data_IF_191049454802
#
_entry.id   IF_191049454802
#
_cell.length_a   1.000
_cell.length_b   1.000
_cell.length_c   1.000
_cell.angle_alpha   90.00
_cell.angle_beta   90.00
_cell.angle_gamma   90.00
#
_symmetry.space_group_name_H-M   'P 1'
#
loop_
_entity.id
_entity.type
_entity.pdbx_description
1 polymer ?
#
# COMPACT_ATOMS: atom_id res chain seq x y z
N UNK A 1 4.59 -11.74 -12.53
CA UNK A 1 3.99 -12.72 -10.68
C UNK A 1 2.68 -12.86 -11.14
N UNK A 2 2.41 -14.19 -11.06
CA UNK A 2 1.18 -14.96 -10.58
C UNK A 2 0.38 -13.97 -10.14
N UNK A 3 -1.02 -13.14 -10.38
CA UNK A 3 -1.86 -12.12 -9.77
C UNK A 3 -2.05 -13.17 -8.39
N UNK A 4 -2.14 -12.68 -7.44
CA UNK A 4 -2.49 -12.99 -6.16
C UNK A 4 -3.30 -12.13 -5.17
N UNK A 5 -4.04 -13.08 -3.99
CA UNK A 5 -5.19 -12.47 -3.53
C UNK A 5 -5.04 -11.70 -1.85
N UNK A 6 -4.96 -10.90 -1.45
CA UNK A 6 -4.74 -10.54 -0.07
C UNK A 6 -5.79 -10.27 0.34
N UNK A 7 -6.93 -10.86 2.00
CA UNK A 7 -7.90 -10.49 2.59
C UNK A 7 -7.60 -10.09 3.71
N UNK A 8 -7.81 -8.77 4.27
CA UNK A 8 -7.94 -8.29 5.75
C UNK A 8 -9.43 -8.96 6.24
N UNK A 9 -9.70 -9.51 7.21
CA UNK A 9 -10.70 -9.42 8.42
C UNK A 9 -11.11 -8.00 9.25
N UNK A 10 -11.60 -7.23 8.82
CA UNK A 10 -12.13 -6.00 9.44
C UNK A 10 -12.74 -5.99 10.94
N UNK A 11 -12.88 -7.34 11.04
CA UNK A 11 -13.37 -7.72 12.99
C UNK A 11 -12.18 -7.70 13.86
N UNK A 12 -11.93 -9.20 13.43
CA UNK A 12 -10.70 -9.74 13.88
C UNK A 12 -9.33 -9.23 13.74
N UNK A 13 -8.82 -8.61 12.14
CA UNK A 13 -7.92 -7.99 11.88
C UNK A 13 -7.10 -9.07 11.25
N UNK A 14 -7.51 -9.96 11.21
CA UNK A 14 -7.30 -11.25 10.11
C UNK A 14 -6.52 -11.36 8.59
N UNK A 15 -5.16 -11.48 8.80
CA UNK A 15 -4.58 -10.91 7.09
C UNK A 15 -4.40 -12.62 6.79
N UNK A 16 -5.37 -12.74 5.25
CA UNK A 16 -4.77 -13.98 4.36
C UNK A 16 -4.51 -13.91 3.42
N UNK A 17 -3.04 -14.76 2.73
CA UNK A 17 -2.95 -14.38 1.05
C UNK A 17 -3.26 -15.73 0.66
N UNK A 18 -3.75 -15.62 -0.09
CA UNK A 18 -3.82 -16.55 -1.84
C UNK A 18 -2.96 -17.36 -2.62
N UNK A 19 -2.35 -17.30 -3.20
CA UNK A 19 -1.34 -17.51 -4.31
C UNK A 19 -2.13 -18.15 -5.40
N UNK A 20 -2.84 -17.32 -6.47
CA UNK A 20 -3.45 -17.96 -7.31
C UNK A 20 -2.74 -18.78 -8.89
N UNK A 21 -3.24 -19.02 -9.29
CA UNK A 21 -3.51 -20.19 -10.61
C UNK A 21 -3.98 -19.68 -11.48
N UNK A 22 -3.97 -18.70 -12.15
CA UNK A 22 -5.35 -18.44 -12.94
C UNK A 22 -6.67 -17.84 -12.35
N UNK A 23 -7.27 -18.19 -12.73
CA UNK A 23 -9.06 -18.51 -11.63
C UNK A 23 -8.95 -19.18 -10.61
N UNK A 24 -7.98 -20.05 -10.17
CA UNK A 24 -7.76 -21.15 -9.27
C UNK A 24 -7.04 -20.77 -8.01
N UNK A 25 -6.93 -20.95 -6.79
CA UNK A 25 -6.41 -20.46 -5.52
C UNK A 25 -4.95 -22.11 -5.90
N UNK A 26 -3.92 -22.11 -5.76
CA UNK A 26 -2.73 -22.77 -5.71
C UNK A 26 -2.36 -23.14 -4.17
N UNK A 27 -2.64 -21.89 -3.60
CA UNK A 27 -2.47 -22.40 -1.86
C UNK A 27 -3.00 -21.30 -1.23
N UNK A 28 -3.01 -20.99 -0.04
CA UNK A 28 -3.37 -19.85 0.82
C UNK A 28 -2.78 -20.25 1.92
N UNK A 29 -2.41 -19.03 3.03
CA UNK A 29 -2.36 -19.03 4.61
C UNK A 29 -2.50 -17.93 5.01
N UNK A 30 -2.37 -17.60 6.25
CA UNK A 30 -2.71 -16.48 7.41
C UNK A 30 -1.02 -15.69 6.76
N UNK A 31 -1.34 -14.97 6.63
CA UNK A 31 0.30 -13.71 7.00
C UNK A 31 0.56 -13.77 8.52
N UNK A 32 -1.14 -12.67 9.23
CA UNK A 32 -1.03 -12.98 10.31
C UNK A 32 -2.42 -12.88 10.94
N UNK A 33 -2.47 -13.27 12.45
CA UNK A 33 -3.63 -13.23 12.99
C UNK A 33 -3.68 -12.43 14.08
N UNK A 34 -4.33 -11.08 13.69
CA UNK A 34 -5.10 -9.84 14.83
C UNK A 34 -4.51 -8.42 14.54
N UNK A 35 -4.44 -8.18 13.53
CA UNK A 35 -4.01 -6.72 13.62
C UNK A 35 -4.81 -5.50 13.82
N UNK A 36 -4.53 -4.61 14.68
CA UNK A 36 -5.50 -3.73 15.55
C UNK A 36 -6.47 -3.21 14.40
N UNK A 37 -7.51 -2.81 14.76
CA UNK A 37 -8.74 -2.55 14.01
C UNK A 37 -8.21 -1.53 13.23
N UNK A 38 -7.85 -0.21 13.84
CA UNK A 38 -7.43 1.06 13.28
C UNK A 38 -6.00 1.07 12.03
N UNK A 39 -5.44 -0.26 12.10
CA UNK A 39 -5.08 -0.56 10.96
C UNK A 39 -5.45 -1.27 9.54
N UNK A 40 -5.75 -0.48 8.12
CA UNK A 40 -5.83 -1.36 7.23
C UNK A 40 -5.10 -1.05 6.69
N UNK A 41 -5.18 -2.70 5.43
CA UNK A 41 -4.52 -2.27 4.09
C UNK A 41 -5.41 -1.12 2.97
N UNK A 42 -4.02 -0.70 2.80
CA UNK A 42 -4.52 0.60 1.57
C UNK A 42 -3.85 0.44 0.26
N UNK A 43 -2.96 -0.34 -0.12
CA UNK A 43 -2.40 -1.14 -1.03
C UNK A 43 -1.42 -2.27 -1.16
N UNK A 44 -1.70 -2.54 -2.38
CA UNK A 44 -0.39 -3.68 -2.89
C UNK A 44 0.36 -3.09 -3.91
N UNK A 45 1.59 -3.26 -3.82
CA UNK A 45 2.61 -3.00 -5.01
C UNK A 45 3.91 -3.96 -4.67
N UNK A 46 5.02 -3.65 -5.62
CA UNK A 46 6.09 -4.39 -5.87
C UNK A 46 7.22 -3.03 -5.38
N UNK A 47 7.41 -2.58 -3.77
CA UNK A 47 8.22 -1.29 -3.31
C UNK A 47 9.36 -1.70 -3.81
N UNK A 48 10.01 -3.16 -4.13
CA UNK A 48 11.79 -3.36 -3.79
C UNK A 48 11.96 -3.82 -4.98
N UNK A 49 11.23 -3.76 -5.76
CA UNK A 49 11.74 -4.64 -7.11
C UNK A 49 11.68 -5.75 -7.57
N UNK A 50 11.79 -6.89 -6.90
CA UNK A 50 11.78 -8.28 -6.89
C UNK A 50 10.84 -9.06 -7.38
N UNK A 51 9.68 -8.28 -8.24
CA UNK A 51 8.31 -8.58 -8.87
C UNK A 51 7.49 -9.09 -7.73
N UNK A 52 7.48 -8.89 -6.51
CA UNK A 52 6.07 -9.76 -5.80
C UNK A 52 5.18 -8.65 -5.14
N UNK A 53 4.69 -8.70 -4.63
CA UNK A 53 3.80 -7.83 -4.47
C UNK A 53 3.49 -7.17 -2.43
N UNK A 54 3.86 -6.62 -2.27
CA UNK A 54 4.14 -5.62 -0.91
C UNK A 54 3.26 -4.70 -0.39
N UNK A 55 3.04 -5.17 0.86
CA UNK A 55 1.77 -4.40 1.27
C UNK A 55 1.80 -2.87 2.12
N UNK A 56 0.99 -2.35 1.95
CA UNK A 56 0.71 -1.46 2.59
C UNK A 56 -0.21 -1.02 3.63
N UNK A 57 0.11 -0.63 4.87
CA UNK A 57 -0.96 -0.92 6.00
C UNK A 57 -0.62 0.71 6.09
N UNK A 58 -1.88 1.50 6.59
CA UNK A 58 -2.07 3.02 7.27
C UNK A 58 -2.99 2.69 8.35
N UNK A 59 -2.68 3.66 9.60
CA UNK A 59 -3.46 3.55 10.48
C UNK A 59 -4.24 4.84 10.47
N UNK A 60 -5.83 4.44 10.45
CA UNK A 60 -6.91 5.62 10.54
C UNK A 60 -7.10 6.50 11.42
N UNK A 61 -6.31 6.22 12.97
CA UNK A 61 -6.38 6.96 13.50
C UNK A 61 -5.16 8.19 13.63
N UNK A 62 -4.44 7.37 13.69
CA UNK A 62 -3.01 8.18 13.69
C UNK A 62 -2.33 8.82 12.89
N UNK A 63 -2.65 8.36 11.24
CA UNK A 63 -2.55 8.49 10.06
C UNK A 63 -0.41 7.83 9.55
N UNK A 64 -0.17 6.59 10.71
CA UNK A 64 0.81 6.10 10.72
C UNK A 64 0.33 5.54 9.33
N UNK A 65 2.01 5.23 8.52
CA UNK A 65 2.39 4.21 7.21
C UNK A 65 3.17 3.28 7.66
N UNK A 66 2.67 2.23 7.27
CA UNK A 66 3.92 1.35 7.37
C UNK A 66 3.79 0.37 6.42
N UNK A 67 4.82 -0.29 5.85
CA UNK A 67 4.72 -0.96 4.68
C UNK A 67 5.58 -2.56 5.03
N UNK A 68 5.14 -3.73 4.86
CA UNK A 68 5.92 -4.57 4.59
C UNK A 68 6.52 -5.75 3.17
N UNK A 69 7.36 -5.69 3.17
CA UNK A 69 8.20 -6.21 2.20
C UNK A 69 7.98 -7.90 2.80
N UNK A 70 7.20 -8.60 1.10
CA UNK A 70 6.40 -9.79 0.93
C UNK A 70 7.83 -11.02 0.37
N UNK A 71 7.42 -11.91 0.59
CA UNK A 71 7.84 -13.51 -0.12
C UNK A 71 7.28 -14.28 -0.50
N UNK A 72 5.93 -14.21 -1.46
CA UNK A 72 4.80 -15.28 -1.70
C UNK A 72 4.05 -14.93 -0.34
N UNK A 73 4.09 -16.11 0.46
CA UNK A 73 2.97 -15.85 1.66
C UNK A 73 3.82 -15.57 2.92
N UNK A 74 4.93 -15.32 3.11
CA UNK A 74 5.99 -14.70 4.09
C UNK A 74 6.26 -13.41 4.34
N UNK A 75 6.28 -12.56 5.30
CA UNK A 75 6.34 -11.57 5.51
C UNK A 75 8.02 -11.12 5.77
N UNK A 76 8.36 -10.58 5.11
CA UNK A 76 10.44 -10.92 4.84
C UNK A 76 10.62 -9.67 5.90
N UNK A 77 10.50 -8.64 6.04
CA UNK A 77 10.28 -7.41 6.35
C UNK A 77 9.63 -6.44 6.73
N UNK A 78 9.28 -5.78 7.72
CA UNK A 78 8.34 -3.73 7.78
C UNK A 78 8.75 -3.40 8.34
N UNK A 79 8.36 -1.97 8.20
CA UNK A 79 8.70 -0.55 8.61
C UNK A 79 7.94 0.70 8.73
N UNK A 80 8.17 1.24 9.22
CA UNK A 80 7.49 2.96 9.28
C UNK A 80 7.94 3.39 7.81
N UNK A 81 7.01 3.93 6.75
CA UNK A 81 7.70 4.86 6.16
C UNK A 81 7.16 6.18 6.32
N UNK A 82 6.10 6.59 7.40
CA UNK A 82 6.14 7.45 7.70
C UNK A 82 5.28 7.28 9.16
N UNK A 83 5.37 8.31 10.07
CA UNK A 83 4.07 8.68 11.31
C UNK A 83 3.22 9.69 10.65
N UNK A 84 2.25 9.70 11.11
CA UNK A 84 1.20 11.09 11.32
C UNK A 84 0.88 11.70 10.13
N UNK A 85 0.48 10.75 9.04
CA UNK A 85 0.03 11.42 7.82
C UNK A 85 -1.75 12.52 8.54
N UNK A 86 -1.85 13.36 7.97
CA UNK A 86 -2.70 14.16 8.05
C UNK A 86 -4.29 13.43 7.50
N UNK A 87 -5.23 12.97 8.52
CA UNK A 87 -6.29 12.78 8.24
C UNK A 87 -7.07 13.02 6.97
N UNK A 88 -6.34 14.17 6.26
CA UNK A 88 -7.40 14.56 4.86
C UNK A 88 -6.44 13.57 3.96
N UNK A 89 -5.47 13.47 4.02
CA UNK A 89 -4.65 12.41 2.65
C UNK A 89 -5.25 11.31 2.40
N UNK A 90 -5.45 10.90 1.50
CA UNK A 90 -5.40 9.14 1.13
C UNK A 90 -4.87 8.92 0.05
N UNK A 91 -4.02 7.90 0.45
CA UNK A 91 -3.87 7.11 -1.13
C UNK A 91 -4.63 6.67 -2.19
N UNK A 92 -4.28 7.24 -2.85
CA UNK A 92 -4.95 6.76 -3.90
C UNK A 92 -4.46 5.97 -5.57
N UNK A 93 -3.08 5.68 -5.27
CA UNK A 93 -2.30 4.89 -6.16
C UNK A 93 -1.18 4.48 -5.64
N UNK A 94 -0.62 3.43 -6.35
CA UNK A 94 0.10 2.44 -6.06
C UNK A 94 0.88 1.94 -7.31
N UNK A 95 2.50 2.07 -7.69
CA UNK A 95 2.44 1.92 -9.14
C UNK A 95 4.29 2.72 -9.60
N UNK A 96 4.82 2.01 -10.67
CA UNK A 96 6.08 2.23 -11.12
C UNK A 96 5.97 4.28 -11.38
N UNK A 97 6.34 5.31 -11.04
CA UNK A 97 6.23 6.72 -11.59
C UNK A 97 7.46 7.06 -12.10
N UNK A 98 8.39 6.36 -11.94
CA UNK A 98 9.88 7.06 -12.07
C UNK A 98 10.59 6.20 -13.21
N UNK A 99 10.45 4.80 -13.43
CA UNK A 99 10.44 3.70 -14.24
C UNK A 99 12.36 2.78 -13.60
N UNK A 100 12.17 2.73 -12.51
CA UNK A 100 13.38 1.99 -11.74
C UNK A 100 12.85 0.91 -11.35
N UNK A 101 11.41 0.23 -11.57
CA UNK A 101 10.88 -0.81 -11.38
C UNK A 101 10.92 -1.29 -10.33
N UNK A 102 10.42 -0.16 -9.27
CA UNK A 102 9.33 -0.01 -8.10
C UNK A 102 7.99 0.63 -7.96
N UNK A 103 7.71 0.22 -7.03
CA UNK A 103 6.39 1.19 -6.93
C UNK A 103 6.44 2.45 -6.30
N UNK A 104 5.88 3.21 -6.44
CA UNK A 104 5.70 4.55 -6.02
C UNK A 104 4.84 5.24 -5.22
N UNK A 105 4.39 5.51 -4.46
CA UNK A 105 2.45 6.17 -3.66
C UNK A 105 2.31 7.65 -4.47
N UNK A 106 0.96 7.49 -4.75
CA UNK A 106 0.43 8.36 -4.79
C UNK A 106 -0.52 8.99 -3.81
N UNK A 107 -0.87 10.12 -3.38
CA UNK A 107 -1.63 10.30 -1.87
C UNK A 107 -2.89 11.68 -2.71
N UNK A 108 -3.57 12.15 -2.09
CA UNK A 108 -4.73 12.96 -2.37
C UNK A 108 -5.06 14.02 -1.62
N UNK A 109 -5.07 14.84 -0.96
CA UNK A 109 -5.46 15.66 -0.16
C UNK A 109 -7.64 15.86 -0.37
N UNK A 110 -8.18 15.47 0.46
CA UNK A 110 -9.87 15.15 -0.25
C UNK A 110 -10.12 16.32 0.04
N UNK A 111 -9.48 17.15 0.93
CA UNK A 111 -10.70 18.95 1.18
C UNK A 111 -10.32 19.71 0.10
N UNK A 112 -9.37 19.79 -0.81
CA UNK A 112 -8.58 20.91 -1.71
C UNK A 112 -7.99 20.34 -2.96
N UNK A 113 -8.32 18.89 -2.77
CA UNK A 113 -7.78 18.10 -4.46
C UNK A 113 -6.35 18.31 -4.71
N UNK A 114 -5.54 18.81 -3.62
CA UNK A 114 -3.73 18.23 -3.56
C UNK A 114 -3.31 17.01 -3.68
N UNK A 115 -2.61 16.83 -5.29
CA UNK A 115 -1.79 15.11 -5.16
C UNK A 115 -0.32 15.45 -5.53
N UNK A 116 -0.17 14.48 -4.05
CA UNK A 116 1.61 14.36 -3.71
C UNK A 116 1.76 13.19 -4.29
N UNK A 117 3.28 12.66 -4.59
CA UNK A 117 3.81 10.98 -4.49
C UNK A 117 5.24 11.40 -3.73
N UNK A 118 5.33 10.12 -3.83
CA UNK A 118 6.30 9.29 -3.07
C UNK A 118 7.30 8.51 -3.88
N UNK A 119 8.32 8.91 -4.29
CA UNK A 119 9.49 7.67 -5.09
C UNK A 119 9.75 7.06 -3.96
N UNK A 120 9.84 5.54 -4.29
CA UNK A 120 10.22 5.03 -3.26
C UNK A 120 11.23 4.07 -3.34
N UNK A 121 12.45 3.75 -1.74
CA UNK A 121 13.09 2.28 -2.68
C UNK A 121 12.89 1.32 -1.39
N UNK A 122 11.95 0.46 -2.08
CA UNK A 122 11.85 -0.39 -0.64
C UNK A 122 10.60 0.29 0.54
N UNK A 123 11.46 0.05 1.73
CA UNK A 123 10.60 0.74 2.85
C UNK A 123 11.33 2.32 3.00
N UNK A 124 11.98 3.24 2.32
CA UNK A 124 12.51 3.93 2.07
C UNK A 124 11.93 5.04 1.52
N UNK A 125 11.30 6.06 1.48
CA UNK A 125 10.86 7.32 0.89
C UNK A 125 12.18 8.21 0.35
N UNK A 126 12.45 8.11 -0.97
CA UNK A 126 13.47 8.64 -1.74
C UNK A 126 13.57 10.37 -1.73
N UNK A 127 12.26 10.55 -2.11
CA UNK A 127 11.58 12.16 -2.20
C UNK A 127 10.54 12.16 -2.12
N UNK A 128 9.37 13.12 -1.78
CA UNK A 128 7.84 13.62 -2.10
C UNK A 128 7.54 14.84 -2.44
N UNK A 129 7.12 14.93 -3.22
CA UNK A 129 6.26 16.03 -4.05
C UNK A 129 4.92 15.95 -4.11
N UNK A 130 4.37 17.65 -4.32
CA UNK A 130 2.96 17.96 -5.10
C UNK A 130 3.41 17.41 -6.49
N UNK A 131 2.48 16.84 -6.89
CA UNK A 131 2.32 16.41 -8.91
C UNK A 131 1.46 17.44 -9.28
N UNK A 132 0.04 17.47 -8.57
CA UNK A 132 -0.72 18.74 -8.84
C UNK A 132 -1.50 19.49 -7.46
N UNK A 133 -1.63 20.65 -7.51
CA UNK A 133 -2.64 21.42 -6.64
C UNK A 133 -4.04 21.59 -7.28
N UNK A 134 -5.04 21.63 -6.70
CA UNK A 134 -6.52 21.61 -6.96
C UNK A 134 -6.69 20.46 -7.88
N UNK A 135 -7.14 19.69 -7.91
CA UNK A 135 -7.32 18.77 -8.85
C UNK A 135 -9.21 19.28 -7.98
N UNK A 136 -9.89 19.31 -9.79
CA UNK A 136 -11.41 19.18 -9.26
C UNK A 136 -11.78 17.93 -8.67
N UNK A 137 -12.88 17.93 -8.00
CA UNK A 137 -13.24 16.89 -6.98
C UNK A 137 -14.74 15.76 -8.10
N UNK A 138 -14.40 16.07 -9.42
CA UNK A 138 -15.66 15.45 -10.52
C UNK A 138 -14.26 14.68 -11.12
N UNK A 139 -12.87 14.54 -10.38
CA UNK A 139 -11.86 14.25 -11.79
C UNK A 139 -11.49 12.96 -10.50
N UNK A 140 -11.10 11.93 -10.96
CA UNK A 140 -10.73 10.51 -10.20
C UNK A 140 -9.38 9.78 -11.07
N UNK A 141 -8.77 9.48 -10.27
CA UNK A 141 -7.41 8.71 -10.48
C UNK A 141 -8.11 6.85 -10.47
N UNK A 142 -7.78 6.43 -11.39
CA UNK A 142 -7.89 4.76 -11.77
C UNK A 142 -7.24 4.04 -11.76
#
# INVERSE_FOLDING_TARGET
>A
GKSDIVWQNTNTGHVAALLMNGLTIATGNYLVKGIPNDWQMVAIGDLNGDGKGDIVWQNTTTGDVVAWLMDGLTIKTGNYLVKGIPGDWQMIAIGDLNGDGKSDIVWQNINNGDVAAWLMAGLTIKTGNYIIKGIPGDWQIK
#
